data_IF_324412691803
#
_entry.id   IF_324412691803
#
_cell.length_a   1.000
_cell.length_b   1.000
_cell.length_c   1.000
_cell.angle_alpha   90.00
_cell.angle_beta   90.00
_cell.angle_gamma   90.00
#
_symmetry.space_group_name_H-M   'P 1'
#
loop_
_entity.id
_entity.type
_entity.pdbx_description
1 polymer ?
#
# COMPACT_ATOMS: atom_id res chain seq x y z
N UNK A 1 20.41 21.87 21.69
CA UNK A 1 19.48 20.37 21.18
C UNK A 1 20.79 19.82 20.97
N UNK A 2 20.13 18.05 21.89
CA UNK A 2 21.34 17.04 22.30
C UNK A 2 21.39 16.46 20.66
N UNK A 3 22.94 15.91 20.54
CA UNK A 3 23.58 15.12 19.39
C UNK A 3 22.52 13.83 18.76
N UNK A 4 21.72 13.34 19.83
CA UNK A 4 20.76 12.77 19.37
C UNK A 4 19.88 13.24 18.56
N UNK A 5 18.64 14.11 18.95
CA UNK A 5 18.21 14.95 18.08
C UNK A 5 18.41 15.39 17.04
N UNK A 6 19.87 15.44 16.86
CA UNK A 6 19.83 16.63 15.04
C UNK A 6 20.54 15.49 14.39
N UNK A 7 20.96 14.42 14.63
CA UNK A 7 21.02 13.24 14.27
C UNK A 7 19.72 12.63 13.03
N UNK A 8 18.63 12.44 14.52
CA UNK A 8 17.24 11.96 14.36
C UNK A 8 16.77 13.10 13.54
N UNK A 9 16.43 13.91 13.47
CA UNK A 9 16.29 15.03 12.36
C UNK A 9 16.69 15.05 10.79
N UNK A 10 18.31 15.34 11.01
CA UNK A 10 19.11 14.47 10.04
C UNK A 10 18.44 13.06 8.81
N UNK A 11 18.53 12.49 9.81
CA UNK A 11 18.09 11.00 9.05
C UNK A 11 16.39 11.22 8.37
N UNK A 12 15.49 12.07 9.53
CA UNK A 12 14.09 11.83 9.12
C UNK A 12 14.13 12.98 7.64
N UNK A 13 15.45 14.50 7.65
CA UNK A 13 14.92 15.44 6.45
C UNK A 13 15.66 14.55 5.52
N UNK A 14 16.75 14.15 5.88
CA UNK A 14 17.29 13.32 4.06
C UNK A 14 15.96 12.18 3.86
N UNK A 15 15.41 11.79 4.40
CA UNK A 15 14.49 10.69 4.26
C UNK A 15 13.71 11.29 3.26
N UNK A 16 13.42 12.32 3.83
CA UNK A 16 11.84 12.58 3.17
C UNK A 16 12.22 13.77 1.94
N UNK A 17 13.59 14.26 1.96
CA UNK A 17 14.03 15.04 0.73
C UNK A 17 14.24 13.20 -0.90
N UNK A 18 15.03 12.86 0.08
CA UNK A 18 15.02 11.40 -1.02
C UNK A 18 13.67 11.30 -1.70
N UNK A 19 12.89 10.93 -0.81
CA UNK A 19 11.42 10.66 -1.06
C UNK A 19 10.19 11.59 -2.18
N UNK A 20 10.64 12.55 -2.23
CA UNK A 20 10.53 13.73 -3.32
C UNK A 20 10.45 12.64 -4.94
N UNK A 21 12.20 13.29 -5.22
CA UNK A 21 12.68 13.08 -6.88
C UNK A 21 12.13 11.18 -6.38
N UNK A 22 11.84 10.78 -5.87
CA UNK A 22 11.60 8.99 -6.02
C UNK A 22 10.21 9.25 -6.85
N UNK A 23 9.16 9.88 -6.05
CA UNK A 23 8.31 9.71 -5.99
C UNK A 23 7.91 10.28 -7.65
N UNK A 24 8.41 10.89 -7.86
CA UNK A 24 8.09 11.35 -9.15
C UNK A 24 9.05 10.99 -10.01
N UNK A 25 9.67 10.23 -9.66
CA UNK A 25 10.46 9.04 -10.87
C UNK A 25 9.49 7.90 -10.92
N UNK A 26 8.68 7.73 -9.87
CA UNK A 26 7.50 6.53 -10.08
C UNK A 26 6.44 6.82 -10.93
N UNK A 27 6.57 8.00 -10.52
CA UNK A 27 5.00 8.62 -11.44
C UNK A 27 5.76 8.54 -12.41
N UNK A 28 6.73 9.05 -13.46
CA UNK A 28 7.25 9.29 -14.36
C UNK A 28 7.14 7.77 -15.29
N UNK A 29 7.77 6.82 -15.08
CA UNK A 29 7.78 5.46 -14.83
C UNK A 29 6.47 5.05 -15.30
N UNK A 30 5.85 4.92 -14.61
CA UNK A 30 4.37 3.89 -14.60
C UNK A 30 3.62 4.84 -15.32
N UNK A 31 3.24 6.59 -15.78
CA UNK A 31 2.63 7.34 -16.42
C UNK A 31 2.80 7.56 -17.93
N UNK A 32 3.92 7.47 -18.25
CA UNK A 32 4.89 7.81 -18.88
C UNK A 32 5.38 6.60 -20.28
N UNK A 33 6.14 5.53 -19.15
CA UNK A 33 6.82 4.44 -20.10
C UNK A 33 5.62 2.96 -19.62
N UNK A 34 4.34 2.86 -18.74
CA UNK A 34 3.86 2.30 -18.77
C UNK A 34 4.18 0.62 -18.39
N UNK A 35 5.22 0.94 -17.20
CA UNK A 35 6.22 -0.03 -16.75
C UNK A 35 4.54 -1.09 -16.02
N UNK A 36 4.60 -2.10 -16.43
CA UNK A 36 4.14 -3.38 -15.65
C UNK A 36 4.82 -4.33 -15.21
N UNK A 37 5.57 -3.65 -13.82
CA UNK A 37 6.45 -4.59 -13.00
C UNK A 37 5.14 -5.14 -11.93
N UNK A 38 5.64 -6.61 -12.14
CA UNK A 38 4.66 -7.51 -11.26
C UNK A 38 6.04 -8.70 -10.82
N UNK A 39 5.66 -8.93 -9.40
CA UNK A 39 6.72 -9.88 -8.93
C UNK A 39 5.97 -11.48 -9.92
N UNK A 40 7.13 -12.06 -10.39
CA UNK A 40 6.96 -13.33 -10.58
C UNK A 40 6.43 -14.03 -9.64
N UNK A 41 5.08 -14.37 -10.10
CA UNK A 41 4.43 -15.90 -8.80
C UNK A 41 5.30 -16.84 -8.59
N UNK A 42 6.55 -17.37 -8.87
CA UNK A 42 7.24 -18.53 -8.79
C UNK A 42 7.76 -17.92 -7.54
N UNK A 43 8.11 -16.98 -7.18
CA UNK A 43 9.46 -15.90 -6.34
C UNK A 43 8.74 -16.27 -5.13
N UNK A 44 7.25 -16.83 -4.60
CA UNK A 44 6.79 -16.16 -2.92
C UNK A 44 7.81 -16.18 -2.06
N UNK A 45 8.74 -16.57 -1.78
CA UNK A 45 9.76 -16.56 -0.99
C UNK A 45 10.77 -15.70 -0.97
N UNK A 46 10.99 -14.91 -2.18
CA UNK A 46 11.51 -13.96 -2.45
C UNK A 46 10.67 -12.79 -1.58
N UNK A 47 9.43 -12.57 -1.97
CA UNK A 47 8.30 -11.86 -1.46
C UNK A 47 8.33 -11.79 0.07
N UNK A 48 8.32 -13.07 0.82
CA UNK A 48 8.61 -12.81 2.20
C UNK A 48 9.79 -12.64 2.61
N UNK A 49 11.07 -12.77 2.40
CA UNK A 49 12.14 -12.03 2.13
C UNK A 49 12.21 -10.40 1.99
N UNK A 50 11.65 -10.15 1.41
CA UNK A 50 11.43 -8.32 0.73
C UNK A 50 10.68 -7.69 1.49
N UNK A 51 9.40 -8.50 2.04
CA UNK A 51 8.56 -7.57 3.09
C UNK A 51 9.04 -7.79 4.87
N UNK A 52 10.10 -8.74 5.36
CA UNK A 52 10.79 -9.08 6.42
C UNK A 52 12.31 -8.04 6.30
N UNK A 53 12.64 -7.42 5.14
CA UNK A 53 13.82 -6.97 5.16
C UNK A 53 13.43 -5.31 4.47
N UNK A 54 13.46 -5.46 3.29
CA UNK A 54 13.29 -4.24 2.53
C UNK A 54 11.60 -3.09 2.49
N UNK A 55 10.99 -3.70 3.01
CA UNK A 55 9.53 -3.08 3.26
C UNK A 55 9.29 -3.57 5.14
N UNK A 56 10.21 -3.74 5.70
CA UNK A 56 10.04 -3.82 7.10
C UNK A 56 9.08 -2.86 7.83
N UNK A 57 9.20 -1.62 7.36
CA UNK A 57 8.49 -0.57 8.14
C UNK A 57 6.72 -0.87 8.01
N UNK A 58 6.33 -0.81 6.84
CA UNK A 58 4.83 -1.11 6.69
C UNK A 58 4.40 -2.89 7.40
N UNK A 59 5.61 -3.83 7.12
CA UNK A 59 4.92 -4.74 7.73
C UNK A 59 5.27 -5.08 9.28
N UNK A 60 6.16 -4.41 10.15
CA UNK A 60 5.94 -3.94 11.43
C UNK A 60 4.66 -3.33 11.75
N UNK A 61 4.08 -2.05 11.22
CA UNK A 61 2.96 -1.72 11.41
C UNK A 61 1.65 -2.48 11.22
N UNK A 62 2.33 -3.39 10.32
CA UNK A 62 1.05 -4.93 10.08
C UNK A 62 0.89 -5.64 10.93
N UNK A 63 2.08 -5.96 11.61
CA UNK A 63 1.86 -7.14 12.64
C UNK A 63 1.53 -6.66 13.52
N UNK A 64 1.47 -5.15 14.06
CA UNK A 64 0.80 -4.67 15.46
C UNK A 64 -0.62 -4.78 15.12
N UNK A 65 -0.83 -4.28 14.38
CA UNK A 65 -2.13 -3.68 13.73
C UNK A 65 -2.79 -5.27 13.70
N UNK A 66 -2.62 -6.49 12.96
CA UNK A 66 -2.78 -7.82 13.07
C UNK A 66 -2.80 -8.51 14.30
N UNK A 67 -1.87 -7.96 15.03
CA UNK A 67 -2.29 -8.59 17.10
C UNK A 67 -3.13 -8.13 17.41
N UNK A 68 -3.63 -6.73 17.35
CA UNK A 68 -4.79 -5.67 17.83
C UNK A 68 -6.47 -6.65 17.59
N UNK A 69 -6.42 -7.04 16.11
CA UNK A 69 -7.00 -7.10 15.64
C UNK A 69 -7.48 -9.08 15.86
N UNK A 70 -6.32 -9.71 15.72
CA UNK A 70 -6.63 -10.77 16.53
C UNK A 70 -6.96 -10.83 18.00
N UNK A 71 -6.32 -9.85 18.99
CA UNK A 71 -6.98 -9.65 20.27
C UNK A 71 -8.37 -9.23 20.43
N UNK A 72 -8.93 -8.88 19.57
CA UNK A 72 -10.55 -8.57 19.29
C UNK A 72 -11.17 -9.46 18.85
N UNK A 73 -11.06 -10.65 18.57
CA UNK A 73 -11.38 -12.11 17.77
C UNK A 73 -11.42 -11.97 16.37
N UNK A 74 -11.21 -10.83 15.59
CA UNK A 74 -10.98 -11.38 14.25
C UNK A 74 -9.90 -12.08 13.74
N UNK A 75 -10.05 -12.55 12.54
CA UNK A 75 -9.24 -13.89 11.78
C UNK A 75 -8.57 -13.74 10.45
N UNK A 76 -7.44 -13.92 10.11
CA UNK A 76 -6.82 -13.33 8.88
C UNK A 76 -7.17 -14.60 7.84
N UNK A 77 -7.64 -14.28 6.72
CA UNK A 77 -7.23 -15.29 5.61
C UNK A 77 -6.39 -15.13 4.35
N UNK A 78 -6.04 -16.24 3.86
CA UNK A 78 -5.45 -16.13 2.65
C UNK A 78 -5.60 -15.11 1.70
N UNK A 79 -5.12 -13.87 1.31
CA UNK A 79 -5.52 -13.68 -0.16
C UNK A 79 -4.36 -13.82 -1.05
N UNK A 80 -4.36 -14.32 -2.21
CA UNK A 80 -2.70 -14.14 -2.69
C UNK A 80 -1.89 -14.35 -1.62
N UNK A 81 -0.92 -13.64 -1.75
CA UNK A 81 0.44 -14.05 -1.15
C UNK A 81 0.19 -13.10 0.37
N UNK A 82 -0.80 -12.02 0.74
CA UNK A 82 -0.80 -11.50 1.85
C UNK A 82 -2.32 -12.31 2.47
N UNK A 83 -2.28 -11.90 3.87
CA UNK A 83 -3.08 -12.16 5.28
C UNK A 83 -4.21 -10.85 4.92
N UNK A 84 -5.81 -11.16 4.50
CA UNK A 84 -6.72 -9.73 4.62
C UNK A 84 -7.46 -10.37 6.27
N UNK A 85 -7.93 -9.33 6.56
CA UNK A 85 -8.51 -9.24 7.52
C UNK A 85 -10.23 -8.41 7.05
N UNK A 86 -10.96 -9.15 6.91
CA UNK A 86 -12.08 -8.78 6.07
C UNK A 86 -12.60 -8.45 7.32
N UNK A 87 -13.65 -6.86 7.31
CA UNK A 87 -13.97 -6.15 8.45
C UNK A 87 -15.25 -5.21 7.51
N UNK A 88 -16.53 -5.32 8.08
CA UNK A 88 -17.35 -4.05 7.85
C UNK A 88 -16.86 -2.92 7.78
N UNK A 89 -16.38 -2.54 6.82
CA UNK A 89 -15.74 -0.95 6.19
C UNK A 89 -16.20 -0.75 4.56
N UNK A 90 -16.26 0.27 4.23
CA UNK A 90 -16.35 1.07 2.72
C UNK A 90 -14.73 1.17 2.46
N UNK A 91 -13.59 1.36 3.07
CA UNK A 91 -12.25 1.81 2.56
C UNK A 91 -11.47 0.46 3.22
N UNK A 92 -10.59 0.57 2.21
CA UNK A 92 -9.35 -0.29 2.74
C UNK A 92 -8.30 -0.22 2.92
N UNK A 93 -7.40 -0.64 3.60
CA UNK A 93 -5.78 -0.71 4.21
C UNK A 93 -5.09 -1.31 3.70
N UNK A 94 -3.81 -1.58 3.33
CA UNK A 94 -2.71 -1.85 3.09
C UNK A 94 -1.66 -1.79 4.31
N UNK A 95 -1.27 -3.03 4.71
CA UNK A 95 0.06 -2.95 5.88
C UNK A 95 1.41 -3.82 5.92
N UNK A 96 1.97 -3.92 4.83
CA UNK A 96 3.10 -5.01 4.35
C UNK A 96 2.29 -6.49 3.73
N UNK A 97 2.44 -7.01 4.60
CA UNK A 97 2.20 -8.14 4.61
C UNK A 97 0.55 -8.79 4.90
N UNK A 98 0.16 -7.92 5.90
CA UNK A 98 -1.61 -7.80 5.92
C UNK A 98 -1.92 -6.70 5.17
N UNK A 99 -3.39 -6.83 5.43
CA UNK A 99 -4.07 -5.65 4.99
C UNK A 99 -5.66 -5.82 5.60
N UNK A 100 -6.43 -4.90 5.24
CA UNK A 100 -8.18 -5.07 6.35
C UNK A 100 -8.83 -4.12 4.88
N UNK A 101 -10.52 -4.78 4.43
CA UNK A 101 -10.94 -4.80 3.52
C UNK A 101 -12.46 -5.43 3.45
N UNK A 102 -13.40 -4.64 3.16
CA UNK A 102 -14.74 -5.02 2.76
C UNK A 102 -14.31 -6.58 2.34
N UNK A 103 -15.58 -7.47 2.42
CA UNK A 103 -15.61 -8.77 1.67
C UNK A 103 -15.58 -8.24 -0.19
N UNK A 104 -14.77 -7.49 -0.57
CA UNK A 104 -15.36 -7.86 -2.63
C UNK A 104 -13.81 -7.79 -2.57
N UNK A 105 -13.64 -8.37 -3.54
CA UNK A 105 -12.61 -8.63 -4.55
C UNK A 105 -11.88 -7.85 -5.12
N UNK A 106 -12.99 -6.77 -5.27
CA UNK A 106 -12.17 -5.54 -6.24
C UNK A 106 -11.17 -4.63 -5.09
N UNK A 107 -11.68 -4.53 -4.05
CA UNK A 107 -10.78 -3.89 -2.91
C UNK A 107 -9.85 -4.90 -2.39
N UNK A 108 -9.93 -5.84 -1.84
CA UNK A 108 -8.83 -7.68 -1.92
C UNK A 108 -7.68 -6.95 -2.88
N UNK A 109 -7.98 -6.99 -4.15
CA UNK A 109 -7.49 -6.92 -5.19
C UNK A 109 -6.61 -5.25 -5.11
N UNK A 110 -7.27 -4.25 -4.57
CA UNK A 110 -6.76 -3.24 -4.91
C UNK A 110 -5.37 -3.16 -3.75
N UNK A 111 -5.84 -3.71 -2.31
CA UNK A 111 -4.69 -3.75 -1.54
C UNK A 111 -3.96 -4.51 -1.92
N UNK A 112 -4.01 -5.79 -2.23
CA UNK A 112 -3.01 -6.18 -2.74
C UNK A 112 -2.07 -5.41 -3.69
N UNK A 113 -2.56 -4.86 -4.78
CA UNK A 113 -1.84 -4.14 -5.43
C UNK A 113 -0.67 -3.08 -4.78
N UNK A 114 -0.96 -2.47 -3.54
CA UNK A 114 -0.39 -1.86 -2.53
C UNK A 114 1.05 -2.45 -1.79
N UNK A 115 0.61 -3.91 -1.23
CA UNK A 115 1.26 -4.83 -1.14
C UNK A 115 2.26 -4.43 -1.88
N UNK A 116 2.21 -5.19 -3.10
CA UNK A 116 3.33 -5.12 -4.59
C UNK A 116 4.44 -3.95 -4.67
N UNK A 117 2.95 -2.60 -4.20
CA UNK A 117 4.18 -1.23 -4.80
C UNK A 117 5.23 -1.11 -3.38
N UNK A 118 4.48 -1.53 -2.36
CA UNK A 118 5.55 -2.17 -1.01
C UNK A 118 7.11 -2.23 -1.57
N UNK A 119 7.04 -3.81 -1.54
CA UNK A 119 8.17 -4.53 -2.16
C UNK A 119 9.14 -3.92 -3.34
N UNK A 120 8.43 -2.89 -4.17
CA UNK A 120 9.12 -2.23 -4.97
C UNK A 120 10.20 -0.91 -4.18
N UNK A 121 8.89 -0.05 -3.56
CA UNK A 121 9.50 1.05 -2.87
C UNK A 121 10.59 0.98 -1.40
N UNK A 122 10.01 -0.24 -0.44
CA UNK A 122 10.46 -0.61 0.87
C UNK A 122 10.04 0.38 1.67
N UNK A 123 11.01 0.72 2.11
CA UNK A 123 10.75 2.23 3.28
C UNK A 123 10.05 3.48 2.97
N UNK A 124 10.18 3.72 1.22
CA UNK A 124 9.89 4.62 1.11
C UNK A 124 8.23 4.41 0.69
N UNK A 125 7.44 3.56 0.48
CA UNK A 125 6.16 2.96 0.46
C UNK A 125 5.15 4.24 1.51
N UNK A 126 5.85 4.18 2.40
CA UNK A 126 4.88 5.37 3.53
C UNK A 126 5.05 6.67 2.77
N UNK A 127 5.90 7.66 2.22
CA UNK A 127 6.07 8.86 2.12
C UNK A 127 5.22 8.88 0.40
N UNK A 128 5.78 7.78 -0.19
CA UNK A 128 5.47 7.84 -1.53
C UNK A 128 4.18 7.67 -2.06
N UNK A 129 3.39 6.34 -1.36
CA UNK A 129 2.46 5.56 -1.63
C UNK A 129 1.23 5.83 -0.13
N UNK A 130 1.23 5.45 0.71
CA UNK A 130 0.45 5.71 1.80
C UNK A 130 -0.01 6.86 2.15
N UNK A 131 1.19 7.66 2.75
CA UNK A 131 0.80 9.18 3.04
C UNK A 131 0.04 9.78 1.92
N UNK A 132 0.50 10.11 0.74
CA UNK A 132 -0.72 10.53 0.04
C UNK A 132 -1.60 10.10 -0.60
N UNK A 133 -1.97 8.70 -0.18
CA UNK A 133 -2.93 8.24 -0.64
C UNK A 133 -4.32 8.49 1.02
N UNK A 134 -3.63 8.34 2.08
CA UNK A 134 -4.30 8.96 3.46
C UNK A 134 -4.65 10.26 2.76
N UNK A 135 -3.66 11.25 2.53
CA UNK A 135 -4.22 12.35 1.91
C UNK A 135 -5.02 12.68 1.60
N UNK A 136 -4.95 11.47 0.09
CA UNK A 136 -6.54 11.95 -0.78
C UNK A 136 -7.59 11.54 -0.51
N UNK A 137 -7.83 9.91 0.49
CA UNK A 137 -8.55 9.48 1.15
C UNK A 137 -9.57 10.66 1.87
N UNK A 138 -8.66 11.52 2.66
CA UNK A 138 -9.29 12.63 3.69
C UNK A 138 -9.90 13.66 3.02
N UNK A 139 -8.77 14.19 2.13
CA UNK A 139 -9.52 15.35 1.25
C UNK A 139 -10.66 14.91 0.48
N UNK A 140 -10.96 13.95 -0.09
CA UNK A 140 -12.51 13.33 -0.25
C UNK A 140 -13.29 13.84 0.45
N UNK A 141 -13.60 12.76 1.45
CA UNK A 141 -14.40 13.19 2.53
C UNK A 141 -14.72 13.97 3.37
N UNK A 142 -13.62 14.99 3.68
CA UNK A 142 -14.03 16.57 3.68
C UNK A 142 -14.72 17.15 2.50
N UNK A 143 -14.21 16.94 1.60
CA UNK A 143 -15.09 17.57 0.24
C UNK A 143 -16.57 16.89 -0.28
N UNK A 144 -16.48 15.77 0.70
CA UNK A 144 -18.44 14.89 0.38
C UNK A 144 -18.75 15.45 1.77
N UNK A 145 -18.16 15.79 2.66
CA UNK A 145 -19.11 16.52 3.88
C UNK A 145 -19.39 17.62 3.81
N UNK A 146 -18.53 18.52 2.86
CA UNK A 146 -18.91 20.04 2.37
C UNK A 146 -20.19 20.00 1.65
N UNK A 147 -20.05 19.19 0.65
CA UNK A 147 -20.81 19.28 -0.57
C UNK A 147 -21.51 17.52 -0.88
N UNK A 148 -22.23 16.97 -0.53
CA UNK A 148 -22.45 15.95 -0.74
C UNK A 148 -23.03 15.10 -2.41
N UNK A 149 -22.97 16.32 -3.15
CA UNK A 149 -23.26 16.06 -4.90
C UNK A 149 -22.33 16.19 -5.21
N UNK A 150 -21.23 16.61 -5.00
CA UNK A 150 -19.36 16.44 -5.24
C UNK A 150 -19.24 15.53 -6.54
N UNK A 151 -18.98 16.04 -7.55
CA UNK A 151 -18.54 14.43 -8.40
C UNK A 151 -17.14 14.94 -8.49
N UNK A 152 -15.95 14.08 -7.36
CA UNK A 152 -14.84 14.08 -7.69
C UNK A 152 -14.16 13.04 -8.85
N UNK A 153 -13.21 12.80 -9.44
CA UNK A 153 -12.70 12.00 -10.17
C UNK A 153 -12.31 10.80 -9.59
N UNK A 154 -12.39 9.77 -10.26
CA UNK A 154 -12.48 8.21 -10.11
C UNK A 154 -11.21 8.56 -8.92
N UNK A 155 -11.33 7.61 -7.53
CA UNK A 155 -10.26 7.13 -6.60
C UNK A 155 -8.64 6.61 -6.92
N UNK A 156 -8.75 5.94 -8.09
CA UNK A 156 -7.62 5.14 -9.36
C UNK A 156 -7.55 6.15 -10.76
N UNK A 157 -7.53 7.62 -10.94
CA UNK A 157 -6.91 8.76 -11.15
C UNK A 157 -5.48 9.03 -10.91
N UNK A 158 -4.97 8.87 -9.77
CA UNK A 158 -3.88 9.59 -9.16
C UNK A 158 -3.04 7.61 -9.65
N UNK A 159 -1.92 7.94 -9.87
CA UNK A 159 -0.52 6.99 -10.66
C UNK A 159 -0.65 5.86 -9.70
N UNK A 160 -0.42 6.37 -8.55
CA UNK A 160 -0.29 5.20 -7.28
C UNK A 160 -1.58 4.10 -7.30
N UNK A 161 -2.92 4.98 -7.28
CA UNK A 161 -3.89 3.60 -7.09
C UNK A 161 -4.50 3.25 -7.99
N UNK A 162 -4.17 4.01 -9.45
CA UNK A 162 -4.68 3.31 -10.71
C UNK A 162 -3.60 1.86 -10.98
N UNK A 163 -2.26 1.98 -10.45
CA UNK A 163 -1.32 1.23 -10.88
C UNK A 163 -1.45 0.02 -9.68
N UNK A 164 -1.89 0.52 -8.13
CA UNK A 164 -2.42 -0.41 -7.39
C UNK A 164 -3.12 -1.27 -8.07
N UNK A 165 -4.56 -0.85 -8.47
CA UNK A 165 -5.92 -1.61 -8.83
C UNK A 165 -5.65 -2.54 -10.20
N UNK A 166 -4.70 -1.68 -11.00
CA UNK A 166 -4.54 -2.66 -12.41
C UNK A 166 -3.47 -3.96 -11.88
N UNK A 167 -2.08 -3.85 -10.95
CA UNK A 167 -0.82 -4.64 -10.36
C UNK A 167 -1.96 -5.84 -9.95
N UNK A 168 -2.35 -5.24 -8.83
CA UNK A 168 -3.47 -6.66 -7.90
C UNK A 168 -4.64 -7.14 -8.87
N UNK A 169 -5.30 -6.78 -9.45
CA UNK A 169 -6.05 -7.83 -10.74
C UNK A 169 -5.28 -8.80 -11.31
N UNK A 170 -4.36 -8.04 -11.93
CA UNK A 170 -3.47 -9.18 -12.64
C UNK A 170 -2.76 -9.82 -12.04
N UNK A 171 -2.10 -9.60 -10.90
CA UNK A 171 -1.19 -10.37 -9.67
C UNK A 171 -1.98 -11.85 -9.67
N UNK A 172 -3.37 -11.46 -9.06
CA UNK A 172 -4.29 -12.53 -8.39
C UNK A 172 -4.71 -13.15 -9.79
N UNK A 173 -5.09 -12.83 -10.47
CA UNK A 173 -5.63 -13.57 -11.69
C UNK A 173 -4.30 -14.26 -11.91
N UNK A 174 -2.94 -14.49 -12.12
CA UNK A 174 -1.72 -15.21 -12.13
C UNK A 174 -1.67 -15.89 -11.21
N UNK A 175 -2.17 -15.90 -10.11
CA UNK A 175 -1.61 -16.84 -8.97
C UNK A 175 -2.75 -18.18 -8.98
N UNK A 176 -4.18 -17.53 -9.88
CA UNK A 176 -4.90 -18.55 -9.70
C UNK A 176 -5.23 -19.36 -10.75
N UNK A 177 -4.33 -18.89 -11.86
CA UNK A 177 -3.75 -19.94 -13.07
C UNK A 177 -2.93 -20.95 -12.54
N UNK A 178 -2.25 -20.72 -11.77
CA UNK A 178 -0.74 -21.57 -11.53
C UNK A 178 -0.94 -22.73 -10.17
N UNK A 179 -2.27 -22.52 -9.74
CA UNK A 179 -3.10 -23.52 -8.47
C UNK A 179 -4.10 -24.52 -9.40
#
# INVERSE_FOLDING_TARGET
MSTFWIICLSIIGGYIVLSIPLYFLMKFLYEKKNVKALPNVKYEWLWWVLQFTWSLPMTLIGCIVALVLICRGHRPKKYGWCYCFELDTDWGLELGIFFISPDSNSMKNHEHGHAIQNIYLGPFAVTCVSLPSAFRFWWRELKRKKNPKIKLPPYDSIWFEGQASRSGRKFIKEINKTK
#
